data_IF_343412020504
#
_entry.id   IF_343412020504
#
_cell.length_a   1.000
_cell.length_b   1.000
_cell.length_c   1.000
_cell.angle_alpha   90.00
_cell.angle_beta   90.00
_cell.angle_gamma   90.00
#
_symmetry.space_group_name_H-M   'P 1'
#
loop_
_entity.id
_entity.type
_entity.pdbx_description
1 polymer ?
#
# COMPACT_ATOMS: atom_id res chain seq x y z
N UNK A 1 -0.99 5.37 19.35
CA UNK A 1 -0.61 7.21 18.98
C UNK A 1 -1.70 7.56 20.15
N UNK A 2 -0.33 8.44 21.17
CA UNK A 2 -1.09 8.94 22.39
C UNK A 2 -2.33 9.43 22.30
N UNK A 3 -3.24 9.58 22.85
CA UNK A 3 -4.37 10.48 22.68
C UNK A 3 -6.17 9.41 21.42
N UNK A 4 -5.42 8.76 20.62
CA UNK A 4 -6.27 7.96 19.79
C UNK A 4 -7.51 7.18 20.52
N UNK A 5 -8.28 7.53 20.37
CA UNK A 5 -10.04 7.23 20.78
C UNK A 5 -10.06 5.65 19.96
N UNK A 6 -9.48 5.42 19.18
CA UNK A 6 -10.01 4.45 18.07
C UNK A 6 -9.37 2.99 18.75
N UNK A 7 -7.85 2.81 18.68
CA UNK A 7 -7.71 1.95 19.85
C UNK A 7 -7.18 0.71 18.67
N UNK A 8 -6.98 1.19 17.26
CA UNK A 8 -6.85 -0.13 15.86
C UNK A 8 -5.69 -1.47 16.53
N UNK A 9 -5.30 -0.96 17.25
CA UNK A 9 -3.47 -2.00 17.32
C UNK A 9 -3.86 -3.48 18.04
N UNK A 10 -3.76 -4.94 17.67
CA UNK A 10 -3.95 -5.63 18.17
C UNK A 10 -2.73 -5.99 19.23
N UNK A 11 -2.92 -7.22 20.20
CA UNK A 11 -1.66 -8.27 20.46
C UNK A 11 -2.46 -9.49 20.37
N UNK A 12 -1.29 -10.09 19.57
CA UNK A 12 -0.93 -11.49 19.49
C UNK A 12 0.07 -12.01 20.35
N UNK A 13 -0.56 -13.16 21.19
CA UNK A 13 1.17 -13.48 22.73
C UNK A 13 1.32 -14.93 21.38
N UNK A 14 2.65 -14.99 21.04
CA UNK A 14 3.48 -16.78 20.98
C UNK A 14 3.37 -17.05 21.75
N UNK A 15 3.38 -18.74 21.50
CA UNK A 15 3.69 -19.63 22.11
C UNK A 15 5.33 -19.37 22.87
N UNK A 16 6.23 -18.43 21.96
CA UNK A 16 7.50 -18.30 22.89
C UNK A 16 6.98 -17.63 24.42
N UNK A 17 5.89 -16.89 24.11
CA UNK A 17 6.07 -16.43 25.54
C UNK A 17 6.65 -14.30 25.50
N UNK A 18 6.59 -14.17 23.88
CA UNK A 18 6.74 -13.07 23.06
C UNK A 18 5.15 -12.24 22.59
N UNK A 19 4.98 -11.07 22.99
CA UNK A 19 3.58 -10.21 22.69
C UNK A 19 3.98 -9.66 21.65
N UNK A 20 3.61 -9.89 20.19
CA UNK A 20 3.78 -8.97 18.81
C UNK A 20 2.89 -7.98 18.90
N UNK A 21 2.57 -7.11 18.65
CA UNK A 21 1.81 -6.28 18.03
C UNK A 21 2.58 -5.10 17.70
N UNK A 22 2.16 -4.40 16.60
CA UNK A 22 0.39 -5.08 15.57
C UNK A 22 0.78 -6.49 14.91
N UNK A 23 -0.30 -7.28 14.43
CA UNK A 23 -0.29 -7.84 13.07
C UNK A 23 -1.27 -7.26 12.34
N UNK A 24 -0.96 -6.16 11.99
CA UNK A 24 -1.92 -5.45 10.70
C UNK A 24 -2.55 -6.34 9.76
N UNK A 25 -3.55 -6.02 9.15
CA UNK A 25 -3.82 -6.85 7.84
C UNK A 25 -2.99 -6.75 6.81
N UNK A 26 -2.18 -5.83 6.50
CA UNK A 26 -1.16 -6.35 5.17
C UNK A 26 0.03 -7.07 5.65
N UNK A 27 0.20 -7.10 7.27
CA UNK A 27 1.17 -8.03 7.32
C UNK A 27 0.82 -9.30 7.54
N UNK A 28 -0.65 -9.66 7.60
CA UNK A 28 -1.31 -10.78 7.77
C UNK A 28 -1.37 -11.94 6.26
N UNK A 29 -1.49 -10.62 5.56
CA UNK A 29 -1.66 -10.77 4.11
C UNK A 29 -0.55 -10.93 3.12
N UNK A 30 0.79 -10.23 3.37
CA UNK A 30 1.84 -10.19 3.05
C UNK A 30 3.06 -11.81 3.16
N UNK A 31 2.80 -11.89 4.87
CA UNK A 31 3.57 -13.81 5.34
C UNK A 31 2.59 -14.19 4.85
N UNK A 32 1.10 -14.29 5.29
CA UNK A 32 -0.20 -15.66 5.07
C UNK A 32 -0.53 -15.67 3.78
N UNK A 33 -1.38 -14.88 3.39
CA UNK A 33 -1.70 -15.32 1.64
C UNK A 33 -1.09 -15.41 0.68
N UNK A 34 0.04 -14.39 0.95
CA UNK A 34 0.84 -14.14 -0.69
C UNK A 34 1.47 -14.95 -0.28
N UNK A 35 2.29 -15.47 0.91
CA UNK A 35 3.25 -16.86 1.40
C UNK A 35 3.05 -18.15 0.82
N UNK A 36 1.37 -18.06 1.51
CA UNK A 36 0.57 -19.69 1.78
C UNK A 36 1.46 -19.96 2.90
N UNK A 37 1.47 -19.14 3.81
CA UNK A 37 1.73 -20.02 5.02
C UNK A 37 0.33 -19.43 6.17
N UNK A 38 -0.28 -20.69 6.80
CA UNK A 38 -1.42 -20.95 7.18
C UNK A 38 -1.11 -20.68 8.70
N UNK A 39 -0.12 -20.30 8.95
CA UNK A 39 0.32 -20.70 10.51
C UNK A 39 0.72 -19.37 11.45
N UNK A 40 -0.50 -18.84 12.07
CA UNK A 40 -0.27 -17.02 12.49
C UNK A 40 0.78 -17.40 13.65
N UNK A 41 1.20 -18.52 14.39
CA UNK A 41 2.51 -18.42 14.89
C UNK A 41 3.81 -17.95 14.18
N UNK A 42 4.16 -18.46 13.19
CA UNK A 42 5.11 -18.26 12.05
C UNK A 42 4.78 -16.98 11.48
N UNK A 43 3.94 -16.43 10.76
CA UNK A 43 3.32 -15.27 10.73
C UNK A 43 3.70 -14.20 11.83
N UNK A 44 3.72 -14.33 13.12
CA UNK A 44 3.69 -13.87 14.04
C UNK A 44 5.42 -13.50 14.27
N UNK A 45 5.71 -14.38 14.39
CA UNK A 45 7.43 -14.77 14.43
C UNK A 45 8.22 -13.84 13.29
N UNK A 46 7.82 -13.89 11.77
CA UNK A 46 8.07 -13.36 10.71
C UNK A 46 7.70 -11.72 10.80
N UNK A 47 6.04 -11.22 11.71
CA UNK A 47 5.97 -10.07 11.82
C UNK A 47 7.28 -9.52 12.88
N UNK A 48 7.14 -10.10 14.11
CA UNK A 48 8.23 -9.97 14.75
C UNK A 48 9.91 -9.70 14.96
N UNK A 49 10.05 -10.36 13.81
CA UNK A 49 11.53 -10.94 13.18
C UNK A 49 11.31 -9.06 12.29
N UNK A 50 10.40 -9.00 11.46
CA UNK A 50 10.86 -7.57 10.50
C UNK A 50 10.49 -6.53 11.84
N UNK A 51 10.03 -6.36 12.60
CA UNK A 51 10.05 -4.96 13.74
C UNK A 51 11.15 -5.01 14.38
N UNK A 52 12.02 -6.16 14.89
CA UNK A 52 13.06 -6.24 15.16
C UNK A 52 14.36 -5.81 14.54
N UNK A 53 14.22 -6.09 13.07
CA UNK A 53 15.39 -5.58 12.14
C UNK A 53 15.14 -4.30 11.51
N UNK A 54 13.86 -3.61 11.43
CA UNK A 54 13.05 -2.72 10.97
C UNK A 54 12.95 -2.54 9.42
N UNK A 55 11.94 -3.74 9.27
CA UNK A 55 12.00 -4.47 7.28
C UNK A 55 10.29 -3.53 7.48
N UNK A 56 9.86 -3.39 6.03
CA UNK A 56 8.33 -3.50 5.95
C UNK A 56 7.94 -4.79 5.59
N UNK A 57 6.80 -5.24 6.57
CA UNK A 57 6.42 -6.24 6.18
C UNK A 57 5.75 -6.63 4.64
N UNK A 58 5.32 -5.91 3.81
CA UNK A 58 4.80 -5.84 2.81
C UNK A 58 5.68 -6.33 1.70
N UNK A 59 6.76 -5.47 1.67
CA UNK A 59 8.29 -5.66 0.85
C UNK A 59 8.74 -6.87 1.58
N UNK A 60 9.11 -6.97 2.52
CA UNK A 60 9.28 -8.53 2.91
C UNK A 60 8.76 -9.32 2.82
N UNK A 61 7.25 -9.57 2.60
CA UNK A 61 6.44 -10.80 1.90
C UNK A 61 6.67 -10.80 0.64
N UNK A 62 6.76 -9.59 0.01
CA UNK A 62 6.91 -9.59 -1.57
C UNK A 62 8.08 -10.31 -1.79
N UNK A 63 8.60 -10.13 -1.25
CA UNK A 63 10.35 -10.87 -1.57
C UNK A 63 10.36 -12.13 -1.41
N UNK A 64 9.74 -12.50 0.04
CA UNK A 64 10.04 -13.89 0.15
C UNK A 64 8.64 -15.13 -0.58
N UNK A 65 7.71 -14.35 -1.09
CA UNK A 65 7.05 -14.56 -2.45
C UNK A 65 7.64 -15.09 -3.36
N UNK A 66 8.87 -13.99 -4.01
CA UNK A 66 9.82 -14.16 -5.24
C UNK A 66 10.66 -15.19 -4.90
N UNK A 67 11.50 -15.45 -3.40
CA UNK A 67 12.41 -16.51 -3.33
C UNK A 67 11.87 -17.74 -3.51
N UNK A 68 10.33 -17.52 -2.78
CA UNK A 68 9.55 -18.88 -3.35
C UNK A 68 9.14 -19.38 -4.46
N UNK A 69 8.68 -18.29 -5.67
CA UNK A 69 8.43 -18.42 -6.56
C UNK A 69 9.93 -19.17 -7.48
N UNK A 70 10.96 -18.38 -7.10
CA UNK A 70 12.50 -19.27 -7.36
C UNK A 70 13.00 -20.59 -7.12
N UNK A 71 12.08 -21.14 -6.13
CA UNK A 71 12.53 -22.34 -5.55
C UNK A 71 13.55 -22.18 -4.15
N UNK A 72 13.84 -21.16 -4.08
CA UNK A 72 15.06 -20.94 -2.95
C UNK A 72 13.94 -21.88 -1.33
N UNK A 73 12.59 -20.99 -1.48
CA UNK A 73 12.17 -21.47 -0.05
C UNK A 73 10.70 -22.44 -0.94
N UNK A 74 10.24 -22.99 0.08
CA UNK A 74 8.89 -23.82 -0.46
C UNK A 74 7.70 -22.97 -0.18
N UNK A 75 7.10 -22.74 -1.25
CA UNK A 75 5.33 -21.99 -0.59
C UNK A 75 5.02 -22.87 0.57
N UNK A 76 4.62 -21.83 1.32
CA UNK A 76 3.53 -21.87 2.15
C UNK A 76 4.97 -22.74 3.79
N UNK A 77 6.26 -22.73 3.36
CA UNK A 77 6.98 -22.91 4.47
C UNK A 77 7.52 -21.52 5.39
N UNK A 78 6.70 -21.71 6.38
CA UNK A 78 6.94 -20.09 7.21
C UNK A 78 7.94 -19.89 7.87
N UNK A 79 8.25 -21.92 8.28
CA UNK A 79 9.81 -21.87 8.96
C UNK A 79 10.85 -21.25 8.23
N UNK A 80 11.42 -22.18 7.14
CA UNK A 80 11.85 -21.94 6.09
C UNK A 80 11.95 -20.24 5.47
N UNK A 81 11.00 -19.54 5.59
CA UNK A 81 11.08 -17.62 5.44
C UNK A 81 11.31 -17.53 6.42
N UNK A 82 11.60 -17.97 7.55
CA UNK A 82 12.11 -16.75 8.95
C UNK A 82 13.88 -16.80 9.19
N UNK A 83 14.00 -18.71 8.68
CA UNK A 83 15.75 -18.86 8.69
C UNK A 83 16.22 -17.78 7.51
N UNK A 84 14.96 -17.63 6.31
CA UNK A 84 15.69 -16.94 5.54
C UNK A 84 15.54 -14.90 5.49
N UNK A 85 14.56 -14.90 6.36
CA UNK A 85 14.63 -13.48 7.18
C UNK A 85 15.89 -13.04 7.51
N UNK A 86 16.10 -14.28 8.56
CA UNK A 86 17.48 -14.53 9.64
C UNK A 86 18.41 -14.09 9.22
N UNK A 87 18.61 -14.67 7.74
CA UNK A 87 19.92 -13.91 7.06
C UNK A 87 20.18 -12.56 6.71
N UNK A 88 19.28 -11.71 6.99
CA UNK A 88 19.21 -10.46 6.38
C UNK A 88 20.22 -9.89 7.61
N UNK A 89 19.26 -9.79 8.68
CA UNK A 89 20.32 -9.49 10.75
C UNK A 89 21.54 -10.15 10.12
N UNK A 90 21.95 -11.12 9.76
CA UNK A 90 23.15 -11.41 9.60
C UNK A 90 24.43 -10.65 8.21
N UNK A 91 23.86 -10.04 7.84
CA UNK A 91 24.22 -9.27 6.41
C UNK A 91 24.82 -10.57 5.38
N UNK A 92 24.46 -12.02 5.59
CA UNK A 92 24.54 -12.65 4.52
C UNK A 92 24.72 -12.29 3.09
N UNK A 93 25.31 -13.12 2.28
CA UNK A 93 25.22 -12.65 0.70
C UNK A 93 23.81 -13.09 0.46
N UNK A 94 22.98 -14.30 1.10
CA UNK A 94 21.51 -14.04 0.91
C UNK A 94 20.54 -13.09 1.19
N UNK A 95 21.23 -12.48 2.94
CA UNK A 95 20.21 -11.79 3.17
C UNK A 95 20.76 -10.28 2.48
N UNK A 96 21.62 -9.76 1.95
CA UNK A 96 22.10 -8.72 1.01
C UNK A 96 21.16 -8.92 0.33
N UNK A 97 20.75 -9.42 -0.55
CA UNK A 97 19.56 -9.94 -2.12
C UNK A 97 18.11 -9.63 -1.69
N UNK A 98 18.12 -10.02 0.21
CA UNK A 98 16.70 -10.26 0.46
C UNK A 98 16.61 -8.43 1.10
N UNK A 99 17.15 -8.22 1.54
CA UNK A 99 17.50 -6.79 2.27
C UNK A 99 17.39 -5.70 0.92
N UNK A 100 17.52 -5.92 -0.62
CA UNK A 100 16.94 -5.21 -1.57
C UNK A 100 15.91 -5.41 -1.79
N UNK A 101 14.78 -6.00 -1.17
CA UNK A 101 13.22 -6.00 -1.78
C UNK A 101 13.07 -6.78 -2.86
N UNK A 102 12.10 -6.63 -3.37
CA UNK A 102 11.49 -7.79 -3.98
C UNK A 102 11.80 -8.21 -5.89
N UNK A 103 11.91 -6.28 -6.07
CA UNK A 103 12.24 -6.04 -7.65
C UNK A 103 13.73 -6.90 -7.39
N UNK A 104 14.30 -6.45 -6.36
CA UNK A 104 15.80 -7.07 -6.64
C UNK A 104 15.97 -8.01 -7.19
N UNK A 105 15.86 -8.99 -5.58
CA UNK A 105 15.63 -10.24 -5.65
C UNK A 105 15.08 -11.45 -6.67
N UNK A 106 13.89 -10.68 -7.63
CA UNK A 106 13.40 -10.99 -8.93
C UNK A 106 14.50 -11.22 -9.73
N UNK A 107 15.26 -10.00 -9.84
CA UNK A 107 16.21 -9.87 -11.14
C UNK A 107 17.54 -10.32 -10.68
N UNK A 108 17.60 -10.71 -9.29
CA UNK A 108 18.88 -12.02 -8.89
C UNK A 108 18.47 -13.10 -9.15
N UNK A 109 17.47 -13.78 -9.14
CA UNK A 109 16.77 -14.95 -9.44
C UNK A 109 16.61 -15.30 -10.42
N UNK A 110 16.53 -14.46 -11.52
CA UNK A 110 15.68 -14.35 -12.80
C UNK A 110 13.89 -14.34 -12.67
N UNK A 111 13.40 -13.88 -11.70
CA UNK A 111 11.92 -13.81 -11.95
C UNK A 111 11.40 -12.38 -12.63
N UNK A 112 10.40 -12.48 -13.53
CA UNK A 112 10.35 -11.57 -14.17
C UNK A 112 8.66 -11.12 -13.86
N UNK A 113 8.05 -11.92 -12.67
CA UNK A 113 6.62 -11.82 -12.08
C UNK A 113 6.53 -11.16 -10.90
N UNK A 114 7.05 -9.86 -10.86
CA UNK A 114 6.93 -9.36 -9.56
C UNK A 114 6.00 -8.62 -9.84
N UNK A 115 5.25 -8.20 -8.61
CA UNK A 115 4.00 -6.93 -8.04
C UNK A 115 4.02 -5.92 -8.22
N UNK A 116 5.13 -4.98 -8.81
CA UNK A 116 5.80 -4.02 -7.83
C UNK A 116 5.37 -2.62 -8.83
N UNK A 117 5.58 -1.58 -8.69
CA UNK A 117 5.49 -0.28 -9.08
C UNK A 117 5.99 0.47 -8.24
N UNK A 118 7.02 1.67 -9.60
CA UNK A 118 8.01 2.53 -9.11
C UNK A 118 9.33 1.52 -8.25
N UNK A 119 9.29 0.34 -8.23
CA UNK A 119 10.43 -0.27 -7.54
C UNK A 119 10.28 -1.15 -6.43
N UNK A 120 8.33 -0.31 -5.54
CA UNK A 120 7.94 -1.13 -4.19
C UNK A 120 6.57 -1.64 -4.45
N UNK A 121 6.77 -3.03 -4.23
CA UNK A 121 5.89 -4.31 -4.08
C UNK A 121 4.48 -3.71 -3.29
N UNK A 122 3.50 -4.53 -4.42
CA UNK A 122 1.74 -4.15 -4.25
C UNK A 122 1.71 -5.10 -2.74
N UNK A 123 0.40 -4.03 -2.02
CA UNK A 123 -0.28 -4.33 -1.05
C UNK A 123 -1.59 -5.35 -1.24
N UNK A 124 -2.23 -5.92 -0.28
CA UNK A 124 -3.15 -6.88 -0.56
C UNK A 124 -4.52 -6.80 -1.05
N UNK A 125 -4.57 -5.89 -2.06
CA UNK A 125 -5.29 -6.07 -2.95
C UNK A 125 -4.96 -5.97 -4.79
N UNK A 126 -5.65 -6.78 -4.99
CA UNK A 126 -5.43 -7.31 -6.62
C UNK A 126 -6.06 -6.51 -7.41
N UNK A 127 -5.39 -5.78 -7.95
CA UNK A 127 -5.95 -4.38 -8.72
C UNK A 127 -6.61 -4.94 -10.29
N UNK A 128 -6.74 -5.42 -10.53
CA UNK A 128 -7.53 -6.11 -11.61
C UNK A 128 -8.81 -6.52 -10.99
N UNK A 129 -8.98 -6.95 -10.03
CA UNK A 129 -10.30 -7.14 -8.95
C UNK A 129 -11.00 -5.49 -8.48
N UNK A 130 -10.04 -4.84 -7.91
CA UNK A 130 -10.28 -3.51 -7.44
C UNK A 130 -9.85 -2.06 -8.51
N UNK A 131 -10.43 -1.40 -9.59
CA UNK A 131 -9.48 -1.19 -10.19
C UNK A 131 -9.26 0.05 -9.61
N UNK A 132 -9.89 0.73 -9.24
CA UNK A 132 -9.54 2.05 -8.54
C UNK A 132 -8.10 2.30 -7.59
N UNK A 133 -8.00 0.69 -7.06
CA UNK A 133 -7.06 0.80 -6.47
C UNK A 133 -5.32 0.31 -7.03
N UNK A 134 -5.63 -0.52 -8.35
CA UNK A 134 -4.50 -0.03 -9.17
C UNK A 134 -4.28 1.17 -10.11
N UNK A 135 -5.31 2.76 -10.07
CA UNK A 135 -4.59 3.92 -10.30
C UNK A 135 -4.34 4.38 -9.13
N UNK A 136 -4.29 3.84 -7.96
CA UNK A 136 -3.53 4.64 -7.08
C UNK A 136 -2.64 3.86 -7.01
N UNK A 137 -1.88 2.67 -7.12
CA UNK A 137 -0.64 2.11 -7.21
C UNK A 137 0.11 2.59 -8.94
N UNK A 138 -0.35 2.75 -9.79
CA UNK A 138 0.15 3.01 -11.08
C UNK A 138 0.30 4.89 -10.48
N UNK A 139 -0.05 5.85 -10.05
CA UNK A 139 -0.25 7.10 -10.11
C UNK A 139 0.34 7.78 -8.80
N UNK A 140 0.34 6.99 -7.72
CA UNK A 140 0.79 7.98 -6.25
C UNK A 140 2.62 7.95 -6.46
N UNK A 141 2.94 9.28 -5.96
CA UNK A 141 4.46 9.66 -5.96
C UNK A 141 5.56 8.44 -5.43
N UNK A 142 4.85 7.91 -4.44
CA UNK A 142 5.92 7.08 -3.43
C UNK A 142 5.75 5.19 -4.26
N UNK A 143 4.97 4.89 -4.90
CA UNK A 143 5.05 3.55 -5.21
C UNK A 143 4.32 2.55 -5.14
N UNK A 144 3.80 1.23 -5.33
CA UNK A 144 2.65 1.22 -4.87
C UNK A 144 2.11 1.00 -3.61
N UNK A 145 1.10 2.01 -3.05
CA UNK A 145 0.47 2.11 -1.19
C UNK A 145 -1.10 2.25 -1.82
N UNK A 146 -1.30 1.44 -0.94
CA UNK A 146 -2.85 1.42 -1.05
C UNK A 146 -3.39 2.60 -0.40
N UNK A 147 -2.80 3.28 1.08
CA UNK A 147 -3.00 4.32 2.08
C UNK A 147 -3.23 5.35 1.19
N UNK A 148 -2.33 5.94 0.25
CA UNK A 148 -2.11 6.72 -0.56
C UNK A 148 -3.73 7.40 -1.24
N UNK A 149 -4.28 6.26 -1.87
CA UNK A 149 -5.90 6.54 -2.52
C UNK A 149 -6.66 5.12 -2.42
N UNK A 150 -6.92 5.06 -0.59
CA UNK A 150 -7.67 4.13 -0.53
C UNK A 150 -8.82 3.69 -1.00
N UNK A 151 -9.20 3.05 -2.15
CA UNK A 151 -10.81 3.11 -3.13
C UNK A 151 -11.37 1.95 -2.87
N UNK A 152 -10.40 1.56 -1.90
CA UNK A 152 -11.59 0.21 -1.21
C UNK A 152 -12.73 0.81 -0.09
N UNK A 153 -12.24 1.78 -0.17
CA UNK A 153 -13.58 2.86 1.13
C UNK A 153 -15.17 2.68 0.20
N UNK A 154 -14.66 3.11 -1.14
CA UNK A 154 -15.83 3.31 -1.88
C UNK A 154 -16.22 2.40 -2.77
N UNK A 155 -15.32 1.37 -2.86
CA UNK A 155 -14.83 0.18 -4.10
C UNK A 155 -15.60 -0.92 -3.18
N UNK A 156 -15.49 -1.37 -1.72
CA UNK A 156 -15.87 -2.27 -1.20
C UNK A 156 -16.64 -1.94 0.24
N UNK A 157 -15.93 -1.58 0.90
CA UNK A 157 -16.27 -0.91 1.94
C UNK A 157 -18.13 -0.04 2.11
N UNK A 158 -18.35 0.66 0.86
CA UNK A 158 -19.60 1.44 1.02
C UNK A 158 -19.50 2.35 2.03
N UNK A 159 -18.05 3.21 2.00
CA UNK A 159 -17.94 4.45 2.66
C UNK A 159 -17.67 5.50 1.28
N UNK A 160 -18.39 6.70 1.96
CA UNK A 160 -17.61 7.82 1.18
C UNK A 160 -18.75 7.46 -0.21
N UNK A 161 -19.87 6.29 -0.04
CA UNK A 161 -20.43 6.13 -1.77
C UNK A 161 -20.01 4.47 -2.32
N UNK A 162 -20.36 4.34 -3.80
CA UNK A 162 -20.15 3.15 -4.02
C UNK A 162 -19.47 3.18 -5.50
N UNK A 163 -18.96 2.65 -5.43
CA UNK A 163 -18.18 2.66 -7.33
C UNK A 163 -17.83 1.16 -7.61
N UNK A 164 -18.18 0.77 -9.01
CA UNK A 164 -18.18 -0.29 -9.00
C UNK A 164 -16.66 -1.18 -9.18
N UNK A 165 -15.83 -1.64 -8.49
CA UNK A 165 -14.67 -1.83 -8.60
C UNK A 165 -14.21 -2.62 -9.80
N UNK A 166 -15.53 -3.29 -10.39
CA UNK A 166 -15.33 -4.03 -12.01
C UNK A 166 -15.26 -3.33 -12.78
N UNK A 167 -16.15 -2.08 -12.46
CA UNK A 167 -15.73 -1.36 -13.93
C UNK A 167 -14.61 -0.12 -13.88
N UNK A 168 -15.06 0.41 -15.34
CA UNK A 168 -13.43 1.33 -15.58
C UNK A 168 -14.09 2.74 -15.10
N UNK A 169 -15.44 3.17 -15.16
CA UNK A 169 -15.93 4.47 -14.82
C UNK A 169 -15.69 4.93 -13.18
N UNK A 170 -15.25 6.03 -13.16
CA UNK A 170 -15.23 6.52 -11.89
C UNK A 170 -14.22 6.26 -11.33
N UNK A 171 -12.99 5.30 -11.39
CA UNK A 171 -11.87 4.72 -10.71
C UNK A 171 -11.01 5.88 -10.84
N UNK A 172 -10.69 6.55 -11.92
CA UNK A 172 -9.54 7.67 -12.08
C UNK A 172 -9.82 8.68 -11.16
N UNK A 173 -11.00 9.13 -11.21
CA UNK A 173 -11.67 10.10 -10.43
C UNK A 173 -11.82 9.73 -9.08
N UNK A 174 -12.26 8.42 -8.53
CA UNK A 174 -12.36 8.16 -7.19
C UNK A 174 -10.53 8.11 -6.61
N UNK A 175 -9.74 7.24 -7.24
CA UNK A 175 -8.52 7.56 -6.77
C UNK A 175 -7.32 8.87 -6.58
N UNK A 176 -7.60 10.01 -7.65
CA UNK A 176 -7.41 11.05 -7.67
C UNK A 176 -8.00 12.12 -6.25
N UNK A 177 -9.46 11.60 -6.26
CA UNK A 177 -9.93 12.46 -4.71
C UNK A 177 -9.57 11.81 -3.47
N UNK A 178 -9.54 10.94 -3.45
CA UNK A 178 -8.59 10.17 -2.51
C UNK A 178 -7.28 10.87 -2.14
N UNK A 179 -6.42 10.37 -3.17
CA UNK A 179 -5.33 10.90 -2.93
C UNK A 179 -5.01 12.42 -2.24
N UNK A 180 -5.86 13.05 -3.55
CA UNK A 180 -5.64 14.58 -2.63
C UNK A 180 -6.34 14.71 -1.34
N UNK A 181 -7.26 13.79 -0.66
CA UNK A 181 -7.39 14.24 0.01
C UNK A 181 -6.70 12.77 1.53
N UNK A 182 -5.87 11.96 1.18
CA UNK A 182 -5.23 11.65 2.03
C UNK A 182 -3.65 12.10 2.13
N UNK A 183 -3.25 12.75 0.87
CA UNK A 183 -2.21 13.85 1.27
C UNK A 183 -2.44 15.37 2.29
N UNK A 184 -3.72 15.51 1.99
CA UNK A 184 -4.23 16.50 3.32
C UNK A 184 -3.93 15.81 4.73
N UNK A 185 -4.63 15.13 4.55
CA UNK A 185 -4.90 14.15 6.49
C UNK A 185 -2.93 13.61 6.72
N UNK A 186 -2.16 13.01 6.13
CA UNK A 186 -0.85 13.02 6.19
C UNK A 186 -0.34 14.34 6.77
N UNK A 187 -0.41 15.57 5.75
CA UNK A 187 -0.03 16.88 6.28
C UNK A 187 -0.56 17.55 7.36
N UNK A 188 -1.72 17.37 8.13
CA UNK A 188 -1.59 17.38 9.82
C UNK A 188 -1.48 16.75 10.76
N UNK A 189 -0.58 15.49 10.57
CA UNK A 189 -0.55 14.23 11.04
C UNK A 189 -1.80 13.45 11.82
N UNK A 190 -3.18 13.31 11.31
CA UNK A 190 -4.01 13.06 11.73
C UNK A 190 -3.78 11.27 10.78
N UNK A 191 -3.98 10.15 12.14
CA UNK A 191 -4.15 8.94 11.41
C UNK A 191 -5.35 8.98 10.19
N UNK A 192 -4.74 7.96 9.18
CA UNK A 192 -5.62 8.24 8.12
C UNK A 192 -7.31 7.40 8.00
N UNK A 193 -7.51 6.54 9.41
CA UNK A 193 -8.85 6.15 10.08
C UNK A 193 -9.61 7.06 10.12
N UNK A 194 -9.14 8.44 10.36
CA UNK A 194 -10.41 9.59 10.34
C UNK A 194 -11.15 9.84 9.10
N UNK A 195 -10.37 8.94 7.79
CA UNK A 195 -10.47 9.52 6.51
C UNK A 195 -12.13 8.43 6.54
N UNK A 196 -12.60 7.34 7.49
CA UNK A 196 -13.83 7.04 7.17
C UNK A 196 -14.61 7.55 7.86
N UNK A 197 -14.57 8.68 9.05
CA UNK A 197 -15.40 9.57 9.31
C UNK A 197 -15.61 11.11 8.37
N UNK A 198 -14.56 11.16 7.57
CA UNK A 198 -14.77 12.47 6.49
C UNK A 198 -15.78 11.86 5.86
N UNK A 199 -15.32 10.49 5.13
CA UNK A 199 -16.24 10.22 3.65
C UNK A 199 -17.70 10.27 4.14
N UNK A 200 -18.35 10.03 5.15
CA UNK A 200 -19.41 9.56 5.80
C UNK A 200 -20.02 10.65 6.82
N UNK A 201 -19.23 11.87 6.87
CA UNK A 201 -20.05 12.80 7.85
C UNK A 201 -19.39 14.26 7.08
N UNK A 202 -20.46 14.60 6.59
CA UNK A 202 -19.85 16.11 6.28
C UNK A 202 -19.78 17.41 7.02
N UNK A 203 -19.62 17.35 8.76
CA UNK A 203 -18.92 17.98 9.14
C UNK A 203 -17.55 17.52 9.77
N UNK A 204 -17.43 16.73 9.19
CA UNK A 204 -15.91 16.00 10.14
C UNK A 204 -14.32 16.93 9.30
N UNK A 205 -14.30 17.40 7.71
CA UNK A 205 -13.76 18.11 7.47
C UNK A 205 -13.84 19.51 7.47
N UNK A 206 -15.11 20.13 7.77
CA UNK A 206 -14.91 21.08 8.56
C UNK A 206 -14.03 21.16 9.76
N UNK A 207 -14.59 20.15 10.82
CA UNK A 207 -14.08 20.03 12.06
C UNK A 207 -12.54 20.02 11.83
N UNK A 208 -11.96 19.31 10.96
CA UNK A 208 -10.41 19.07 11.14
C UNK A 208 -10.19 20.50 10.68
N UNK A 209 -10.37 21.48 9.51
CA UNK A 209 -9.60 22.58 9.66
C UNK A 209 -10.00 24.09 10.46
N UNK A 210 -11.20 23.61 11.65
CA UNK A 210 -11.23 24.42 12.49
C UNK A 210 -10.47 23.83 12.94
N UNK A 211 -10.17 23.19 13.64
CA UNK A 211 -9.05 22.64 14.17
C UNK A 211 -7.62 23.09 14.15
N UNK A 212 -7.50 22.64 12.66
CA UNK A 212 -5.97 23.84 12.06
C UNK A 212 -6.02 24.95 12.30
N UNK A 213 -6.75 25.76 12.13
CA UNK A 213 -6.76 26.82 12.41
C UNK A 213 -7.36 27.53 14.01
N UNK A 214 -7.63 26.45 14.70
CA UNK A 214 -7.87 27.37 16.00
C UNK A 214 -6.56 27.08 16.69
N UNK A 215 -5.41 25.73 16.16
CA UNK A 215 -3.90 25.42 16.70
C UNK A 215 -2.91 26.25 16.07
N UNK A 216 -3.08 26.64 14.91
CA UNK A 216 -2.00 27.76 14.33
C UNK A 216 -2.00 29.01 14.25
N UNK A 217 -3.96 29.38 14.51
CA UNK A 217 -4.22 31.12 14.64
C UNK A 217 -4.47 31.19 12.63
N UNK A 218 -4.70 30.38 11.88
CA UNK A 218 -4.87 30.19 10.38
C UNK A 218 -6.14 30.86 9.87
N UNK A 219 -6.85 30.73 8.80
CA UNK A 219 -8.16 31.46 8.64
C UNK A 219 -8.02 30.30 7.00
N UNK A 220 -7.75 29.15 7.00
CA UNK A 220 -8.67 28.38 5.83
C UNK A 220 -9.45 28.26 5.62
N UNK A 221 -10.49 28.21 4.41
CA UNK A 221 -11.32 27.03 4.46
C UNK A 221 -10.98 25.84 3.76
N UNK A 222 -12.49 24.93 3.93
CA UNK A 222 -11.61 23.45 3.11
C UNK A 222 -11.53 23.48 2.00
N UNK A 223 -11.52 24.51 0.93
CA UNK A 223 -11.42 24.28 -0.34
C UNK A 223 -9.74 24.78 -0.34
N UNK A 224 -9.52 25.89 0.75
CA UNK A 224 -7.72 25.67 0.67
C UNK A 224 -7.14 24.56 1.18
N UNK A 225 -7.87 23.84 2.34
CA UNK A 225 -7.15 23.05 2.08
C UNK A 225 -6.67 21.60 1.32
N UNK A 226 -7.79 21.43 0.58
CA UNK A 226 -8.02 20.57 -0.88
C UNK A 226 -6.89 21.27 -1.76
N UNK A 227 -6.99 22.77 -1.86
CA UNK A 227 -5.96 23.24 -2.93
C UNK A 227 -4.41 23.08 -2.10
N UNK A 228 -4.36 22.90 -0.87
CA UNK A 228 -3.19 22.05 -0.21
C UNK A 228 -2.54 20.98 -0.87
N UNK A 229 -3.38 20.17 -0.70
CA UNK A 229 -3.11 18.06 -0.65
C UNK A 229 -2.58 18.50 -2.44
N UNK A 230 -3.43 19.18 -3.27
CA UNK A 230 -3.06 18.90 -4.57
C UNK A 230 -1.93 19.98 -5.20
N UNK A 231 -1.43 20.35 -4.12
CA UNK A 231 -0.37 21.74 -3.57
C UNK A 231 0.88 20.56 -3.47
N UNK A 232 0.61 20.12 -2.93
CA UNK A 232 2.27 18.81 -1.98
C UNK A 232 2.10 17.66 -2.77
N UNK A 233 1.37 16.91 -3.65
CA UNK A 233 0.89 16.04 -4.29
C UNK A 233 1.76 16.31 -5.79
N UNK A 234 1.60 17.89 -6.64
CA UNK A 234 2.28 18.45 -7.43
C UNK A 234 3.85 18.40 -6.78
N UNK A 235 4.39 18.74 -6.01
CA UNK A 235 5.56 19.21 -5.06
C UNK A 235 6.42 17.92 -5.19
N UNK A 236 5.72 16.36 -4.71
CA UNK A 236 6.00 15.23 -5.02
C UNK A 236 6.25 14.57 -6.32
N UNK A 237 5.34 14.90 -6.99
CA UNK A 237 4.94 14.34 -8.72
C UNK A 237 6.48 15.54 -9.23
N UNK A 238 6.51 16.57 -8.71
CA UNK A 238 8.16 17.26 -9.83
C UNK A 238 9.12 16.82 -9.01
N UNK A 239 9.36 16.43 -7.94
CA UNK A 239 10.34 15.65 -7.02
C UNK A 239 10.90 14.44 -8.25
N UNK A 240 10.20 13.39 -7.78
CA UNK A 240 9.99 12.27 -8.82
C UNK A 240 10.42 12.41 -10.34
N UNK A 241 9.96 13.44 -11.36
CA UNK A 241 10.38 14.35 -12.37
C UNK A 241 11.63 14.52 -12.74
N UNK A 242 12.20 15.00 -11.72
CA UNK A 242 13.51 15.92 -11.47
C UNK A 242 14.69 14.93 -10.80
N UNK A 243 13.93 13.35 -10.51
CA UNK A 243 14.92 11.83 -10.03
C UNK A 243 14.91 11.47 -11.23
N UNK A 244 14.07 11.63 -12.61
CA UNK A 244 14.14 11.00 -13.52
C UNK A 244 13.08 10.00 -14.07
N UNK A 245 11.86 9.89 -13.19
CA UNK A 245 10.46 9.63 -13.47
C UNK A 245 10.09 10.05 -14.79
N UNK A 246 9.12 9.22 -15.65
CA UNK A 246 8.43 9.55 -16.18
C UNK A 246 7.20 8.87 -16.56
N UNK A 247 6.35 8.71 -17.60
CA UNK A 247 4.85 8.76 -17.24
C UNK A 247 5.02 7.27 -17.46
N UNK A 248 5.84 6.22 -18.15
CA UNK A 248 6.52 5.13 -18.24
C UNK A 248 6.43 4.45 -17.08
N UNK A 249 6.63 4.95 -15.66
CA UNK A 249 6.50 4.94 -14.44
C UNK A 249 5.49 4.60 -13.57
N UNK A 250 4.64 5.33 -14.61
CA UNK A 250 2.92 4.74 -13.96
C UNK A 250 2.18 4.16 -14.09
N UNK A 251 2.55 3.00 -14.43
CA UNK A 251 2.20 1.50 -15.12
C UNK A 251 2.19 0.33 -14.17
N UNK A 252 1.17 -0.11 -14.58
CA UNK A 252 1.03 -1.47 -13.13
C UNK A 252 1.86 -2.60 -14.23
N UNK A 253 2.83 -3.81 -13.99
CA UNK A 253 2.94 -4.75 -14.53
C UNK A 253 2.32 -5.19 -15.35
N UNK A 254 3.13 -5.71 -16.81
CA UNK A 254 2.65 -6.29 -17.76
C UNK A 254 1.44 -7.10 -17.78
N UNK A 255 1.37 -8.33 -16.45
CA UNK A 255 0.61 -9.60 -16.78
C UNK A 255 -0.84 -9.21 -15.47
N UNK A 256 -0.65 -8.18 -15.40
CA UNK A 256 -2.14 -7.67 -14.38
C UNK A 256 -3.35 -6.95 -15.38
N UNK A 257 -2.70 -6.27 -16.97
CA UNK A 257 -3.37 -6.30 -18.50
C UNK A 257 -3.79 -7.13 -18.52
N UNK A 258 -2.86 -8.21 -18.84
CA UNK A 258 -2.90 -9.68 -19.90
C UNK A 258 -3.64 -10.55 -19.14
N UNK A 259 -3.82 -11.09 -17.87
CA UNK A 259 -3.93 -12.29 -17.20
C UNK A 259 -5.44 -11.78 -16.53
N UNK A 260 -5.92 -13.12 -16.80
CA UNK A 260 -7.95 -12.52 -16.17
C UNK A 260 -7.66 -13.07 -14.78
N UNK A 261 -8.49 -12.37 -13.82
CA UNK A 261 -8.13 -12.88 -12.36
C UNK A 261 -9.55 -13.62 -11.69
N UNK A 262 -9.74 -15.26 -11.61
CA UNK A 262 -10.30 -15.74 -11.16
C UNK A 262 -11.35 -14.93 -10.19
N UNK A 263 -12.92 -15.28 -9.28
CA UNK A 263 -13.75 -15.92 -10.31
C UNK A 263 -14.85 -14.96 -11.48
N UNK A 264 -14.07 -13.50 -11.44
CA UNK A 264 -14.65 -12.28 -12.04
C UNK A 264 -14.41 -12.68 -13.71
N UNK A 265 -13.30 -13.77 -14.04
CA UNK A 265 -12.39 -13.62 -15.30
C UNK A 265 -12.14 -11.86 -15.52
N UNK A 266 -11.29 -11.12 -14.78
CA UNK A 266 -11.01 -9.78 -15.94
C UNK A 266 -9.77 -9.47 -15.21
N UNK A 267 -9.25 -8.40 -16.25
CA UNK A 267 -7.84 -7.70 -16.16
C UNK A 267 -8.24 -6.09 -15.53
N UNK A 268 -6.71 -5.88 -15.79
CA UNK A 268 -6.93 -4.13 -15.01
C UNK A 268 -6.93 -3.16 -16.65
N UNK A 269 -7.67 -2.76 -17.12
CA UNK A 269 -7.51 -2.62 -18.31
C UNK A 269 -7.85 -0.55 -18.24
N UNK A 270 -7.75 -0.15 -17.50
CA UNK A 270 -7.68 1.23 -17.80
C UNK A 270 -6.60 1.75 -18.29
N UNK A 271 -6.83 2.51 -19.02
CA UNK A 271 -5.81 2.79 -20.38
C UNK A 271 -4.65 3.93 -20.31
N UNK A 272 -3.32 3.31 -20.69
CA UNK A 272 -2.55 4.84 -20.25
C UNK A 272 -2.38 5.76 -20.44
N UNK A 273 -3.50 6.65 -21.42
CA UNK A 273 -3.94 7.38 -21.98
C UNK A 273 -5.11 8.54 -20.88
N UNK A 274 -5.56 7.53 -20.22
CA UNK A 274 -6.29 7.29 -19.03
C UNK A 274 -5.32 8.23 -18.19
N UNK A 275 -4.65 6.77 -17.44
CA UNK A 275 -3.62 7.14 -16.34
C UNK A 275 -2.79 8.33 -16.60
N UNK A 276 -2.20 8.64 -17.31
CA UNK A 276 -1.72 9.88 -18.03
C UNK A 276 -2.10 11.41 -17.73
N UNK A 277 -3.82 11.16 -17.46
CA UNK A 277 -4.28 12.20 -17.19
C UNK A 277 -4.82 13.01 -15.80
N UNK A 278 -4.66 11.68 -15.13
CA UNK A 278 -4.46 12.04 -13.50
C UNK A 278 -3.83 12.99 -12.80
N UNK A 279 -2.50 13.55 -12.96
CA UNK A 279 -2.40 14.47 -12.81
C UNK A 279 -2.69 16.00 -13.08
N UNK A 280 -4.02 15.88 -14.03
CA UNK A 280 -4.71 17.22 -14.76
C UNK A 280 -5.39 18.03 -13.45
N UNK A 281 -4.84 18.52 -12.90
CA UNK A 281 -5.21 19.28 -11.77
C UNK A 281 -4.59 20.57 -10.98
#
# INVERSE_FOLDING_TARGET
MPGCVIGCSNEYPLPSGKTISPIEYETAWAFGAHCEVSSLDDIGELNWLSNDLGLDTIETGGTLGVLMEAGIIPWGDGKKALEALEEVGKGSPLGRIIGQGSVFAGQAFGITRIAAVKGQHMPAYDPRGIKGIGVTYATTPMGADHTAGYCITANILKVGGIVDPLKREGQLDLSRNLQIASTLIDSTGFCLFVAFAILDNEDAMPTIVEMLNTRFGWSLSVEDALALGKRTLKVERDFNVQAGFTKEHDRLPEFLMKEKLAPHDIHFDIGEEELDTFYNF
#
